data_IF_964044244353
#
_entry.id   IF_964044244353
#
_cell.length_a   1.000
_cell.length_b   1.000
_cell.length_c   1.000
_cell.angle_alpha   90.00
_cell.angle_beta   90.00
_cell.angle_gamma   90.00
#
_symmetry.space_group_name_H-M   'P 1'
#
loop_
_entity.id
_entity.type
_entity.pdbx_description
1 polymer ?
#
# COMPACT_ATOMS: atom_id res chain seq x y z
N UNK A 1 10.09 -34.11 -7.54
CA UNK A 1 8.44 -33.14 -7.66
C UNK A 1 8.52 -32.28 -8.77
N UNK A 2 7.56 -32.37 -9.39
CA UNK A 2 7.63 -31.53 -10.60
C UNK A 2 6.74 -30.44 -10.75
N UNK A 3 6.90 -29.22 -11.66
CA UNK A 3 5.96 -28.17 -10.84
C UNK A 3 4.70 -27.97 -11.78
N UNK A 4 4.21 -28.59 -13.00
CA UNK A 4 3.10 -29.03 -12.82
C UNK A 4 2.28 -29.44 -12.26
N UNK A 5 2.47 -30.75 -11.68
CA UNK A 5 1.64 -31.10 -10.44
C UNK A 5 1.60 -30.34 -9.18
N UNK A 6 2.63 -29.57 -9.02
CA UNK A 6 2.43 -28.47 -8.15
C UNK A 6 1.14 -27.56 -8.55
N UNK A 7 1.32 -27.01 -9.60
CA UNK A 7 0.26 -25.72 -10.43
C UNK A 7 -1.08 -26.86 -10.16
N UNK A 8 -1.40 -28.33 -10.66
CA UNK A 8 -1.90 -28.72 -10.94
C UNK A 8 -2.89 -28.53 -8.95
N UNK A 9 -2.65 -28.82 -8.50
CA UNK A 9 -2.84 -28.59 -6.83
C UNK A 9 -3.78 -27.83 -6.27
N UNK A 10 -2.52 -26.24 -6.64
CA UNK A 10 -3.02 -24.83 -6.31
C UNK A 10 -4.19 -24.73 -7.24
N UNK A 11 -4.53 -24.97 -8.59
CA UNK A 11 -5.78 -25.20 -9.37
C UNK A 11 -6.49 -25.35 -9.10
N UNK A 12 -6.55 -26.64 -8.22
CA UNK A 12 -7.67 -27.81 -8.14
C UNK A 12 -8.16 -27.18 -6.57
N UNK A 13 -7.66 -26.47 -5.93
CA UNK A 13 -7.46 -25.77 -4.58
C UNK A 13 -8.57 -24.45 -4.70
N UNK A 14 -7.64 -23.93 -5.99
CA UNK A 14 -8.49 -22.80 -6.31
C UNK A 14 -9.82 -22.33 -6.62
N UNK A 15 -10.17 -23.53 -7.74
CA UNK A 15 -11.62 -24.03 -8.59
C UNK A 15 -12.84 -25.01 -7.98
N UNK A 16 -11.49 -25.43 -6.28
CA UNK A 16 -12.43 -26.42 -5.62
C UNK A 16 -13.40 -27.89 -6.44
N UNK A 17 -12.49 -28.15 -7.62
CA UNK A 17 -12.67 -28.69 -8.41
C UNK A 17 -12.10 -29.21 -9.35
N UNK A 18 -11.63 -30.69 -9.69
CA UNK A 18 -10.79 -31.33 -10.35
C UNK A 18 -11.44 -31.27 -11.79
N UNK A 19 -12.58 -30.99 -12.65
CA UNK A 19 -12.79 -30.75 -13.93
C UNK A 19 -12.30 -28.96 -13.94
N UNK A 20 -12.98 -28.30 -13.21
CA UNK A 20 -12.75 -26.87 -13.78
C UNK A 20 -11.06 -26.35 -13.40
N UNK A 21 -10.60 -27.31 -12.40
CA UNK A 21 -8.73 -27.12 -12.79
C UNK A 21 -8.42 -27.66 -13.92
N UNK A 22 -9.00 -28.71 -14.19
CA UNK A 22 -8.15 -29.36 -15.80
C UNK A 22 -9.15 -28.31 -17.26
N UNK A 23 -10.10 -27.78 -17.08
CA UNK A 23 -10.13 -26.84 -18.09
C UNK A 23 -9.12 -25.51 -18.08
N UNK A 24 -9.54 -24.98 -17.20
CA UNK A 24 -8.32 -23.77 -16.70
C UNK A 24 -6.72 -24.07 -16.72
N UNK A 25 -6.22 -25.33 -17.10
CA UNK A 25 -5.16 -25.61 -17.20
C UNK A 25 -4.79 -26.29 -18.64
N UNK A 26 -5.90 -26.42 -19.70
CA UNK A 26 -6.10 -26.99 -20.76
C UNK A 26 -6.46 -28.55 -20.70
N UNK A 27 -6.18 -29.25 -19.88
CA UNK A 27 -5.73 -30.63 -19.87
C UNK A 27 -7.35 -31.77 -19.43
N UNK A 28 -7.24 -32.75 -19.58
CA UNK A 28 -8.35 -33.59 -19.21
C UNK A 28 -8.12 -33.61 -17.79
N UNK A 29 -9.26 -33.96 -16.69
CA UNK A 29 -9.77 -34.55 -15.79
C UNK A 29 -8.45 -35.37 -15.20
N UNK A 30 -8.79 -36.94 -16.33
CA UNK A 30 -7.91 -37.79 -15.50
C UNK A 30 -6.28 -37.23 -15.27
N UNK A 31 -6.26 -36.26 -16.41
CA UNK A 31 -4.28 -35.87 -16.33
C UNK A 31 -4.11 -35.35 -14.91
N UNK A 32 -4.99 -34.15 -14.45
CA UNK A 32 -4.97 -33.27 -13.32
C UNK A 32 -5.17 -34.41 -12.51
N UNK A 33 -5.48 -35.10 -12.23
CA UNK A 33 -5.70 -36.45 -10.88
C UNK A 33 -4.93 -37.46 -10.88
N UNK A 34 -3.99 -37.49 -12.33
CA UNK A 34 -2.32 -38.36 -12.21
C UNK A 34 -1.76 -37.43 -11.90
N UNK A 35 -1.68 -36.00 -12.04
CA UNK A 35 -0.32 -34.95 -11.29
C UNK A 35 -0.74 -35.13 -10.00
N UNK A 36 -1.74 -34.77 -9.48
CA UNK A 36 -1.91 -34.93 -8.13
C UNK A 36 -2.00 -36.12 -7.11
N UNK A 37 -1.94 -37.28 -7.96
CA UNK A 37 -1.91 -38.96 -6.82
C UNK A 37 -0.28 -38.75 -7.12
N UNK A 38 0.77 -38.49 -7.90
CA UNK A 38 2.13 -38.12 -9.01
C UNK A 38 2.71 -37.21 -7.33
N UNK A 39 2.27 -36.19 -6.78
CA UNK A 39 2.60 -35.14 -6.09
C UNK A 39 2.36 -35.86 -4.82
N UNK A 40 0.84 -36.20 -4.13
CA UNK A 40 0.82 -36.94 -3.32
C UNK A 40 1.22 -38.25 -2.77
N UNK A 41 1.90 -38.88 -3.33
CA UNK A 41 3.16 -40.31 -3.66
C UNK A 41 4.43 -39.49 -3.42
N UNK A 42 4.71 -38.74 -4.03
CA UNK A 42 6.52 -37.87 -3.56
C UNK A 42 6.19 -37.05 -2.19
N UNK A 43 5.19 -36.76 -2.28
CA UNK A 43 5.19 -36.05 -0.81
C UNK A 43 4.95 -37.25 0.56
N UNK A 44 4.51 -38.30 0.22
CA UNK A 44 4.08 -39.60 0.93
C UNK A 44 2.81 -39.07 2.09
N UNK A 45 1.58 -38.59 1.65
CA UNK A 45 0.81 -37.52 2.06
C UNK A 45 -0.23 -37.62 0.94
N UNK A 46 -1.82 -37.70 1.53
CA UNK A 46 -2.71 -36.98 0.67
C UNK A 46 -3.15 -35.46 1.43
N UNK A 47 -2.92 -34.71 -0.05
CA UNK A 47 -3.34 -33.45 -0.10
C UNK A 47 -5.01 -32.86 -0.25
N UNK A 48 -5.34 -33.76 -0.90
CA UNK A 48 -7.26 -33.77 -1.02
C UNK A 48 -8.00 -34.83 -0.39
N UNK A 49 -9.25 -34.11 0.77
CA UNK A 49 -10.24 -35.26 1.43
C UNK A 49 -11.05 -35.59 -0.04
N UNK A 50 -11.01 -36.96 0.12
CA UNK A 50 -11.90 -37.80 -1.13
C UNK A 50 -13.28 -38.39 -0.97
N UNK A 51 -13.52 -38.12 0.47
CA UNK A 51 -14.72 -38.89 1.18
C UNK A 51 -15.55 -37.80 1.18
N UNK A 52 -15.63 -36.15 0.67
CA UNK A 52 -16.00 -35.46 1.20
C UNK A 52 -17.15 -35.36 -0.46
N UNK A 53 -18.10 -34.42 -0.35
CA UNK A 53 -18.90 -34.34 -2.32
C UNK A 53 -18.18 -33.01 -2.59
N UNK A 54 -16.97 -32.72 -2.11
CA UNK A 54 -16.38 -31.29 -2.34
C UNK A 54 -14.71 -31.51 -2.22
N UNK A 55 -14.55 -31.04 -3.14
CA UNK A 55 -12.82 -30.59 -3.68
C UNK A 55 -12.25 -30.00 -2.10
N UNK A 56 -11.75 -30.64 -0.69
CA UNK A 56 -11.44 -29.98 0.59
C UNK A 56 -9.80 -30.82 0.52
N UNK A 57 -9.05 -29.79 1.13
CA UNK A 57 -8.00 -29.93 1.38
C UNK A 57 -7.39 -30.53 2.83
N UNK A 58 -7.01 -31.53 2.70
CA UNK A 58 -6.50 -32.34 4.15
C UNK A 58 -5.53 -31.24 4.98
N UNK A 59 -5.05 -31.23 6.24
CA UNK A 59 -4.43 -31.29 7.21
C UNK A 59 -3.00 -30.83 6.30
N UNK A 60 -2.74 -32.05 5.90
CA UNK A 60 -1.50 -31.36 5.18
C UNK A 60 -1.26 -30.52 3.83
N UNK A 61 -2.31 -30.85 2.99
CA UNK A 61 -2.42 -29.65 1.94
C UNK A 61 -2.52 -28.72 2.60
N UNK A 62 -3.41 -28.07 3.33
CA UNK A 62 -3.39 -26.89 3.77
C UNK A 62 -1.69 -26.49 4.27
N UNK A 63 -0.93 -27.46 5.03
CA UNK A 63 0.05 -26.86 5.71
C UNK A 63 0.96 -26.79 4.13
N UNK A 64 0.69 -27.12 3.13
CA UNK A 64 1.75 -27.26 1.63
C UNK A 64 1.27 -26.41 0.46
N UNK A 65 0.41 -25.85 0.77
CA UNK A 65 -0.54 -25.02 -0.14
C UNK A 65 0.53 -23.67 -0.28
N UNK A 66 1.28 -22.81 1.09
CA UNK A 66 1.89 -21.66 0.91
C UNK A 66 2.96 -22.03 0.41
N UNK A 67 3.48 -23.12 0.19
CA UNK A 67 4.71 -23.42 -0.36
C UNK A 67 4.65 -23.84 -1.78
N UNK A 68 3.84 -24.43 -1.91
CA UNK A 68 3.61 -24.24 -3.75
C UNK A 68 3.06 -23.40 -4.05
N UNK A 69 2.50 -22.06 -3.41
CA UNK A 69 2.24 -20.91 -4.67
C UNK A 69 3.62 -20.13 -4.41
N UNK A 70 3.96 -20.49 -3.34
CA UNK A 70 5.90 -19.61 -3.43
C UNK A 70 6.61 -20.13 -4.66
N UNK A 71 6.59 -21.37 -4.42
CA UNK A 71 7.30 -21.87 -5.75
C UNK A 71 7.27 -21.51 -6.67
N UNK A 72 6.04 -21.83 -7.11
CA UNK A 72 5.37 -21.49 -8.63
C UNK A 72 5.45 -19.62 -8.99
N UNK A 73 5.30 -18.88 -7.39
CA UNK A 73 5.86 -17.71 -7.79
C UNK A 73 7.24 -17.26 -8.30
N UNK A 74 8.25 -18.20 -7.63
CA UNK A 74 9.85 -18.24 -7.49
C UNK A 74 9.85 -18.13 -8.84
N UNK A 75 9.50 -19.66 -9.86
CA UNK A 75 9.81 -19.86 -11.12
C UNK A 75 9.06 -19.32 -11.83
N UNK A 76 7.99 -18.34 -11.67
CA UNK A 76 7.71 -17.34 -12.95
C UNK A 76 8.42 -16.09 -13.13
N UNK A 77 8.90 -15.69 -11.55
CA UNK A 77 10.03 -14.85 -11.41
C UNK A 77 11.23 -15.06 -12.34
N UNK A 78 11.28 -16.27 -11.97
CA UNK A 78 12.45 -16.98 -12.72
C UNK A 78 12.60 -16.46 -14.10
N UNK A 79 11.47 -17.26 -14.96
CA UNK A 79 11.21 -16.91 -16.30
C UNK A 79 11.12 -15.74 -16.61
N UNK A 80 10.10 -14.64 -16.38
CA UNK A 80 10.16 -13.40 -16.29
C UNK A 80 11.45 -12.56 -16.28
N UNK A 81 12.44 -13.05 -15.34
CA UNK A 81 14.40 -12.12 -15.53
C UNK A 81 14.89 -12.99 -16.89
N UNK A 82 14.80 -14.12 -16.96
CA UNK A 82 15.27 -14.74 -18.43
C UNK A 82 14.80 -13.86 -19.42
N UNK A 83 13.60 -13.75 -19.80
CA UNK A 83 13.33 -12.75 -20.81
C UNK A 83 13.34 -11.23 -21.01
N UNK A 84 13.41 -10.61 -19.50
CA UNK A 84 14.11 -8.96 -19.39
C UNK A 84 15.44 -8.96 -19.95
N UNK A 85 16.04 -10.08 -20.00
CA UNK A 85 17.25 -9.15 -20.49
C UNK A 85 17.72 -8.36 -21.70
N UNK A 86 16.26 -8.65 -22.34
CA UNK A 86 16.31 -7.81 -23.87
C UNK A 86 15.33 -7.30 -24.27
N UNK A 87 14.89 -6.48 -23.66
CA UNK A 87 13.80 -4.88 -23.41
C UNK A 87 13.79 -4.25 -21.72
N UNK A 88 13.54 -3.17 -22.48
CA UNK A 88 13.19 -2.24 -20.96
C UNK A 88 11.58 -2.97 -20.19
N UNK A 89 11.70 -2.99 -19.02
CA UNK A 89 10.68 -3.61 -18.18
C UNK A 89 9.23 -3.11 -18.71
N UNK A 90 8.87 -4.03 -19.22
CA UNK A 90 7.49 -3.68 -19.90
C UNK A 90 6.28 -3.10 -19.06
N UNK A 91 6.43 -3.49 -17.65
CA UNK A 91 6.05 -3.11 -16.65
C UNK A 91 6.51 -2.74 -15.69
N UNK A 92 6.31 -1.76 -14.40
CA UNK A 92 6.81 -1.53 -13.02
C UNK A 92 5.56 -1.36 -12.02
N UNK A 93 5.51 -2.26 -11.08
CA UNK A 93 4.80 -2.16 -9.86
C UNK A 93 5.29 -1.56 -8.63
N UNK A 94 4.05 -0.47 -8.48
CA UNK A 94 4.35 0.57 -8.15
C UNK A 94 3.99 -0.18 -6.47
N UNK A 95 3.99 -0.07 -4.96
CA UNK A 95 3.42 0.12 -3.56
C UNK A 95 3.00 0.80 -3.50
N UNK A 96 2.13 1.72 -3.14
CA UNK A 96 1.90 2.61 -2.48
C UNK A 96 0.93 2.69 -0.97
N UNK A 97 0.48 3.48 0.18
CA UNK A 97 0.05 3.75 0.63
C UNK A 97 -1.66 4.68 0.73
N UNK A 98 -2.29 4.53 0.67
CA UNK A 98 -3.83 5.04 0.46
C UNK A 98 -3.68 6.37 0.06
N UNK A 99 -2.68 6.73 1.13
CA UNK A 99 -2.73 8.47 1.19
C UNK A 99 -1.81 8.60 -0.44
N UNK A 100 -0.81 8.39 -0.57
CA UNK A 100 0.11 8.41 -1.46
C UNK A 100 -0.68 7.92 -3.01
N UNK A 101 -1.61 6.81 -2.82
CA UNK A 101 -2.17 6.68 -3.72
C UNK A 101 -2.84 7.86 -4.31
N UNK A 102 -3.56 8.20 -3.38
CA UNK A 102 -4.94 9.73 -4.13
C UNK A 102 -3.96 10.89 -4.52
N UNK A 103 -2.63 10.79 -3.90
CA UNK A 103 -2.52 12.57 -4.12
C UNK A 103 -1.38 12.68 -4.31
N UNK A 104 0.13 11.65 -4.76
CA UNK A 104 1.11 11.82 -5.24
C UNK A 104 1.16 11.10 -6.37
N UNK A 105 0.74 10.11 -6.79
CA UNK A 105 1.26 9.29 -7.41
C UNK A 105 0.59 9.24 -9.02
N UNK A 106 -0.74 9.81 -9.35
CA UNK A 106 -1.35 10.60 -10.35
C UNK A 106 -0.39 11.41 -10.82
N UNK A 107 0.21 12.67 -10.63
CA UNK A 107 1.02 13.21 -10.58
C UNK A 107 2.43 12.77 -11.07
N UNK A 108 2.76 11.90 -10.61
CA UNK A 108 4.18 11.23 -11.07
C UNK A 108 3.80 10.02 -11.90
N UNK A 109 3.00 9.45 -11.84
CA UNK A 109 2.39 8.69 -13.32
C UNK A 109 2.19 9.76 -14.58
N UNK A 110 1.68 10.53 -14.31
CA UNK A 110 1.29 11.80 -15.73
C UNK A 110 2.82 11.83 -16.04
N UNK A 111 3.97 12.44 -15.44
CA UNK A 111 5.28 12.81 -15.50
C UNK A 111 6.05 11.48 -16.31
N UNK A 112 5.93 10.27 -15.44
CA UNK A 112 6.74 8.96 -16.14
C UNK A 112 6.14 8.33 -17.40
N UNK A 113 4.72 8.52 -17.41
CA UNK A 113 4.23 8.17 -19.07
C UNK A 113 4.71 9.44 -19.92
N UNK A 114 5.24 10.12 -19.52
CA UNK A 114 5.43 10.83 -21.00
C UNK A 114 6.78 11.25 -21.24
N UNK A 115 7.82 10.54 -19.93
CA UNK A 115 8.66 10.16 -20.14
C UNK A 115 9.45 8.79 -20.35
N UNK A 116 8.31 7.94 -20.31
CA UNK A 116 8.58 6.33 -20.72
C UNK A 116 7.13 6.18 -21.44
N UNK A 117 6.97 6.09 -22.25
CA UNK A 117 5.30 6.11 -23.43
C UNK A 117 5.31 4.53 -23.48
N UNK A 118 6.47 3.43 -23.47
CA UNK A 118 6.13 2.01 -23.55
C UNK A 118 6.31 1.30 -22.38
N UNK A 119 6.55 2.25 -20.95
CA UNK A 119 6.36 1.01 -19.74
C UNK A 119 4.26 1.42 -19.33
N UNK A 120 4.46 0.27 -18.78
CA UNK A 120 3.11 -0.28 -18.00
C UNK A 120 3.23 -0.19 -16.55
N UNK A 121 2.48 0.43 -16.04
CA UNK A 121 2.31 0.64 -14.61
C UNK A 121 0.96 0.25 -14.12
N UNK A 122 1.79 -0.71 -12.80
CA UNK A 122 0.97 -1.58 -11.89
C UNK A 122 0.75 -1.18 -10.54
N UNK A 123 -0.25 -0.64 -9.93
CA UNK A 123 -0.27 0.31 -9.27
C UNK A 123 -0.86 -0.61 -7.97
N UNK A 124 -0.36 -0.56 -6.81
CA UNK A 124 -0.98 -2.08 -5.51
C UNK A 124 -0.83 -1.01 -4.46
N UNK A 125 -2.21 -0.51 -3.65
CA UNK A 125 -2.34 0.26 -2.59
C UNK A 125 -2.70 -1.42 -1.36
N UNK A 126 -1.76 -1.01 -0.79
CA UNK A 126 -1.63 -1.88 0.85
C UNK A 126 -1.53 -0.93 2.01
N UNK A 127 -1.00 -1.54 3.67
CA UNK A 127 -0.45 -0.96 5.02
C UNK A 127 1.00 -0.62 4.58
N UNK A 128 2.33 0.03 4.89
CA UNK A 128 3.62 -0.13 5.18
C UNK A 128 4.12 -1.46 5.29
N UNK A 129 3.55 -2.31 6.14
CA UNK A 129 3.81 -3.32 6.59
C UNK A 129 4.39 -4.63 5.32
N UNK A 130 2.51 -4.65 4.99
CA UNK A 130 2.53 -5.46 3.97
C UNK A 130 3.15 -4.95 2.76
N UNK A 131 3.31 -3.59 2.54
CA UNK A 131 4.46 -3.18 1.09
C UNK A 131 5.65 -3.71 1.31
N UNK A 132 6.21 -3.58 2.68
CA UNK A 132 7.70 -4.32 2.76
C UNK A 132 7.64 -5.72 2.58
N UNK A 133 6.35 -6.64 2.76
CA UNK A 133 6.40 -7.81 2.50
C UNK A 133 6.42 -7.75 1.46
N UNK A 134 5.59 -7.17 0.37
CA UNK A 134 5.28 -7.51 -0.96
C UNK A 134 6.56 -6.96 -1.82
N UNK A 135 7.52 -6.13 -1.24
CA UNK A 135 8.53 -6.03 -1.91
C UNK A 135 9.73 -6.43 -1.90
N UNK A 136 9.43 -7.29 -0.63
CA UNK A 136 11.19 -8.11 -0.33
C UNK A 136 11.00 -9.46 -1.36
N UNK A 137 9.26 -9.89 -1.60
CA UNK A 137 8.93 -11.17 -2.01
C UNK A 137 8.68 -10.64 -3.45
N UNK A 138 9.30 -9.39 -3.64
CA UNK A 138 9.03 -8.83 -5.85
C UNK A 138 7.55 -9.28 -5.96
N UNK A 139 6.97 -8.56 -5.20
CA UNK A 139 5.60 -8.52 -6.19
C UNK A 139 5.23 -6.98 -6.38
N UNK A 140 5.94 -6.29 -5.90
CA UNK A 140 6.53 -4.43 -6.17
C UNK A 140 7.55 -4.46 -6.47
N UNK A 141 7.96 -3.54 -6.83
CA UNK A 141 9.41 -3.06 -7.92
C UNK A 141 10.07 -2.27 -7.21
N UNK A 142 9.03 -1.02 -6.73
CA UNK A 142 9.35 0.11 -5.42
C UNK A 142 8.10 0.24 -4.95
N UNK A 143 8.45 0.83 -3.50
CA UNK A 143 7.05 0.94 -2.50
C UNK A 143 7.44 2.79 -2.14
N UNK A 144 6.03 3.18 -2.17
CA UNK A 144 5.86 4.18 -1.40
C UNK A 144 5.28 3.64 -0.16
N UNK A 145 6.68 4.51 1.10
CA UNK A 145 5.60 4.02 2.70
C UNK A 145 6.47 4.90 3.24
N UNK A 146 5.73 4.53 4.78
CA UNK A 146 6.44 5.26 6.05
C UNK A 146 7.62 4.98 5.99
N UNK A 147 8.26 6.05 6.87
CA UNK A 147 9.67 5.29 7.04
C UNK A 147 10.15 4.02 8.18
N UNK A 148 10.91 3.24 7.17
CA UNK A 148 11.21 1.86 7.16
C UNK A 148 12.50 1.65 7.43
N UNK A 149 13.08 1.00 8.16
CA UNK A 149 14.38 0.41 8.54
C UNK A 149 14.62 -1.11 8.23
N UNK A 150 14.97 -1.45 6.96
CA UNK A 150 15.33 -2.84 7.14
C UNK A 150 16.50 -3.07 6.73
N UNK A 151 17.51 -4.51 6.52
CA UNK A 151 19.10 -4.77 6.16
C UNK A 151 18.75 -4.57 4.21
N UNK A 152 18.05 -5.06 3.96
CA UNK A 152 17.70 -5.62 2.42
C UNK A 152 16.85 -4.78 1.84
N UNK A 153 16.60 -3.70 2.45
CA UNK A 153 15.90 -2.39 1.61
C UNK A 153 16.66 -0.97 1.36
N UNK A 154 17.05 -0.04 0.77
CA UNK A 154 16.95 1.30 0.72
C UNK A 154 16.38 1.97 0.10
N UNK A 155 16.50 3.39 0.83
CA UNK A 155 15.46 4.53 0.49
C UNK A 155 16.35 5.07 -0.79
N UNK A 156 15.18 5.60 -1.34
CA UNK A 156 15.65 6.55 -3.06
C UNK A 156 15.77 7.67 -2.53
N UNK A 157 14.08 8.04 -1.92
CA UNK A 157 14.50 9.49 -1.68
C UNK A 157 13.38 9.30 -0.34
N UNK A 158 12.98 10.61 0.60
CA UNK A 158 11.58 11.08 1.29
C UNK A 158 11.63 12.08 1.13
N UNK A 159 10.11 12.57 1.67
CA UNK A 159 9.88 14.04 1.89
C UNK A 159 8.68 13.50 3.81
N UNK A 160 9.20 14.31 4.32
CA UNK A 160 8.79 14.58 5.86
C UNK A 160 7.28 16.10 5.56
N UNK A 161 6.12 15.27 5.31
CA UNK A 161 5.15 15.91 4.94
C UNK A 161 4.39 16.84 6.20
N UNK A 162 4.40 17.98 6.30
CA UNK A 162 4.06 18.76 7.54
C UNK A 162 2.64 17.61 7.92
N UNK A 163 2.26 18.00 9.46
CA UNK A 163 0.86 17.69 9.84
C UNK A 163 0.06 18.76 10.22
N UNK A 164 -0.43 19.81 9.57
CA UNK A 164 -1.47 20.58 10.36
C UNK A 164 -2.99 20.96 10.88
N UNK A 165 -3.46 21.49 11.38
CA UNK A 165 -4.91 21.24 11.28
C UNK A 165 -5.68 22.82 10.69
N UNK A 166 -6.14 21.49 9.66
CA UNK A 166 -7.48 22.47 8.82
C UNK A 166 -8.73 22.59 9.00
N UNK A 167 -9.43 23.91 8.60
CA UNK A 167 -10.72 24.49 8.76
C UNK A 167 -11.05 24.71 7.87
N UNK A 168 -12.34 24.25 7.39
CA UNK A 168 -13.46 25.29 6.69
C UNK A 168 -13.51 26.57 6.20
N UNK A 169 -14.31 26.91 5.35
CA UNK A 169 -14.26 28.14 5.23
C UNK A 169 -15.41 28.85 5.76
N UNK A 170 -15.28 30.10 6.69
CA UNK A 170 -16.22 30.90 7.35
C UNK A 170 -15.44 30.55 9.25
N UNK A 171 -14.97 29.65 9.21
CA UNK A 171 -14.63 28.75 10.61
C UNK A 171 -14.18 30.04 11.31
N UNK A 172 -14.00 30.41 12.62
CA UNK A 172 -13.63 31.59 13.49
C UNK A 172 -12.01 31.49 13.35
N UNK A 173 -11.39 30.62 13.44
CA UNK A 173 -9.84 30.20 13.78
C UNK A 173 -9.12 31.18 12.67
N UNK A 174 -9.96 31.35 11.28
CA UNK A 174 -9.77 32.07 10.12
C UNK A 174 -8.85 33.34 10.65
N UNK A 175 -9.86 34.18 11.28
CA UNK A 175 -9.54 35.33 11.55
C UNK A 175 -8.10 35.25 12.27
N UNK A 176 -7.71 34.99 13.32
CA UNK A 176 -6.43 35.08 13.69
C UNK A 176 -5.05 34.24 13.36
N UNK A 177 -5.84 33.37 12.24
CA UNK A 177 -4.56 31.98 11.57
C UNK A 177 -4.24 31.16 12.47
N UNK A 178 -4.40 30.93 14.08
CA UNK A 178 -3.68 30.26 14.63
C UNK A 178 -4.97 30.01 16.13
N UNK A 179 -4.19 28.93 16.45
CA UNK A 179 -5.25 28.47 17.39
C UNK A 179 -4.41 27.37 18.82
N UNK A 180 -4.74 27.37 20.03
CA UNK A 180 -4.37 26.71 21.02
C UNK A 180 -4.75 25.18 21.09
N UNK A 181 -3.97 24.42 21.80
CA UNK A 181 -4.99 23.03 21.84
C UNK A 181 -5.97 23.23 22.57
N UNK A 182 -6.06 24.19 23.78
CA UNK A 182 -6.95 24.65 24.52
C UNK A 182 -8.42 25.43 23.51
N UNK A 183 -8.26 25.83 22.18
CA UNK A 183 -9.28 26.53 21.87
C UNK A 183 -9.60 25.11 20.71
N UNK A 184 -9.10 24.36 20.45
CA UNK A 184 -9.30 23.26 19.52
C UNK A 184 -10.37 22.72 20.36
N UNK A 185 -10.52 22.26 22.08
CA UNK A 185 -10.91 21.78 22.54
C UNK A 185 -12.07 21.68 22.91
N UNK A 186 -12.52 23.16 22.22
CA UNK A 186 -14.21 23.45 22.44
C UNK A 186 -14.66 23.10 21.49
N UNK A 187 -14.02 22.75 19.98
CA UNK A 187 -14.34 22.39 18.86
C UNK A 187 -14.58 21.22 18.67
N UNK A 188 -15.77 21.15 17.53
CA UNK A 188 -15.68 19.64 16.93
C UNK A 188 -14.62 18.83 16.10
N UNK A 189 -14.05 18.18 16.65
CA UNK A 189 -13.35 17.45 16.33
C UNK A 189 -13.11 16.26 15.22
N UNK A 190 -12.79 16.10 13.45
CA UNK A 190 -12.79 14.68 12.85
C UNK A 190 -11.05 14.06 13.25
N UNK A 191 -11.61 13.17 13.93
CA UNK A 191 -10.27 12.82 14.34
C UNK A 191 -9.51 11.85 13.30
N UNK A 192 -8.34 12.13 12.99
CA UNK A 192 -8.04 10.69 11.72
C UNK A 192 -7.15 9.98 12.29
N UNK A 193 -7.16 9.03 12.47
CA UNK A 193 -6.16 7.66 13.27
C UNK A 193 -5.30 7.07 12.14
N UNK A 194 -4.11 7.30 11.90
CA UNK A 194 -2.91 6.45 10.48
C UNK A 194 -2.51 5.57 11.84
N UNK A 195 -2.57 5.13 12.86
CA UNK A 195 -1.90 4.37 13.55
C UNK A 195 -0.01 4.44 13.42
N UNK A 196 0.42 6.20 13.60
CA UNK A 196 1.73 6.07 13.58
C UNK A 196 2.46 7.08 14.83
N UNK A 197 3.53 6.45 14.91
CA UNK A 197 3.91 7.41 15.77
C UNK A 197 4.00 8.72 15.99
N UNK A 198 3.93 9.47 14.92
CA UNK A 198 4.48 10.91 14.76
C UNK A 198 3.06 11.27 14.94
N UNK A 199 1.97 10.48 14.93
CA UNK A 199 0.22 11.23 15.09
C UNK A 199 0.13 10.96 16.58
N UNK A 200 0.59 10.07 17.39
CA UNK A 200 0.83 9.84 18.47
C UNK A 200 0.77 11.60 19.42
N UNK A 201 1.90 12.33 18.74
CA UNK A 201 2.78 13.46 19.77
C UNK A 201 1.29 14.41 19.12
N UNK A 202 0.17 14.21 18.45
CA UNK A 202 -0.65 15.26 18.55
C UNK A 202 -1.57 15.15 19.42
N UNK A 203 -1.57 13.41 19.58
CA UNK A 203 -2.74 12.98 20.85
C UNK A 203 -1.94 13.16 22.32
N UNK A 204 -0.80 13.30 22.22
CA UNK A 204 -0.14 13.79 23.83
C UNK A 204 -0.54 15.15 23.92
N UNK A 205 -0.33 15.98 22.88
CA UNK A 205 -0.65 17.32 22.80
C UNK A 205 -1.89 17.39 23.98
N UNK A 206 -3.15 16.89 23.24
CA UNK A 206 -4.28 16.15 24.19
C UNK A 206 -4.48 15.84 25.66
N UNK A 207 -3.30 15.28 26.19
CA UNK A 207 -3.10 14.52 27.06
C UNK A 207 -2.71 15.52 27.96
N UNK A 208 -2.52 16.75 27.74
CA UNK A 208 -2.05 17.74 28.83
C UNK A 208 -3.64 18.59 29.25
N UNK A 209 -4.67 18.88 28.65
CA UNK A 209 -5.81 19.16 29.13
C UNK A 209 -6.61 18.73 30.20
N UNK A 210 -7.15 19.37 30.92
CA UNK A 210 -8.02 19.01 32.09
C UNK A 210 -9.70 17.89 31.18
N UNK A 211 -9.98 18.37 30.20
CA UNK A 211 -10.95 17.17 29.60
C UNK A 211 -10.54 17.04 28.55
N UNK A 212 -11.07 15.78 27.75
CA UNK A 212 -10.52 15.31 26.34
C UNK A 212 -11.17 16.29 25.56
N UNK A 213 -10.59 16.45 24.58
CA UNK A 213 -11.18 17.02 23.25
C UNK A 213 -12.74 16.25 22.82
N UNK A 214 -13.62 17.09 22.11
CA UNK A 214 -15.29 16.45 21.45
C UNK A 214 -14.65 15.63 19.90
N UNK A 215 -13.95 14.32 20.18
CA UNK A 215 -13.73 13.64 19.24
C UNK A 215 -15.85 12.91 18.37
N UNK A 216 -16.24 13.91 17.75
CA UNK A 216 -17.64 13.34 17.28
C UNK A 216 -16.91 12.38 15.75
N UNK A 217 -16.42 12.04 15.44
CA UNK A 217 -15.85 11.83 14.15
C UNK A 217 -14.33 11.23 14.73
N UNK A 218 -14.24 9.75 14.13
CA UNK A 218 -12.83 8.60 14.34
C UNK A 218 -13.07 7.99 12.94
N UNK A 219 -11.65 8.31 12.41
CA UNK A 219 -12.14 7.72 10.72
C UNK A 219 -10.40 7.21 10.98
N UNK A 220 -10.07 6.38 10.01
CA UNK A 220 -8.35 5.79 9.35
C UNK A 220 -8.25 6.44 7.95
N UNK A 221 -9.13 7.23 7.54
CA UNK A 221 -8.99 7.10 5.98
C UNK A 221 -9.34 8.99 5.86
N UNK A 222 -8.25 9.19 6.07
CA UNK A 222 -7.89 10.48 5.17
C UNK A 222 -8.92 11.84 4.34
N UNK A 223 -9.37 10.82 3.64
CA UNK A 223 -10.66 11.32 2.53
C UNK A 223 -11.54 11.58 3.07
N UNK A 224 -12.04 10.40 4.09
CA UNK A 224 -13.46 10.92 5.05
C UNK A 224 -13.12 11.86 5.66
N UNK A 225 -11.73 12.15 6.63
CA UNK A 225 -11.55 13.30 7.49
C UNK A 225 -11.76 14.37 6.75
N UNK A 226 -11.03 14.53 5.70
CA UNK A 226 -11.37 15.84 4.13
C UNK A 226 -12.63 16.36 4.02
N UNK A 227 -13.19 15.48 3.67
CA UNK A 227 -14.92 15.76 3.50
C UNK A 227 -15.36 16.39 4.68
N UNK A 228 -15.47 15.52 5.70
CA UNK A 228 -16.12 16.15 6.80
C UNK A 228 -15.94 17.28 7.33
N UNK A 229 -14.24 17.79 7.09
CA UNK A 229 -14.12 18.81 7.37
C UNK A 229 -14.85 20.29 6.38
N UNK A 230 -15.19 19.52 5.29
CA UNK A 230 -15.28 20.69 3.53
C UNK A 230 -17.26 20.33 4.12
N UNK A 231 -17.44 19.63 4.54
CA UNK A 231 -18.72 19.85 4.73
C UNK A 231 -19.43 19.87 6.25
N UNK A 232 -18.35 20.88 7.10
CA UNK A 232 -18.37 21.85 7.99
C UNK A 232 -19.01 20.97 9.20
N UNK A 233 -18.49 19.35 9.45
CA UNK A 233 -18.70 18.60 10.46
C UNK A 233 -17.79 18.83 11.64
N UNK A 234 -16.85 19.49 11.43
CA UNK A 234 -15.62 19.91 11.99
C UNK A 234 -14.40 20.17 11.64
N UNK A 235 -13.32 20.16 13.01
CA UNK A 235 -11.88 20.47 11.98
C UNK A 235 -10.98 19.23 12.20
N UNK A 236 -9.98 19.44 11.52
CA UNK A 236 -9.27 17.98 11.85
C UNK A 236 -7.39 18.86 11.10
N UNK A 237 -7.01 17.40 11.97
CA UNK A 237 -5.19 17.87 11.84
C UNK A 237 -5.06 16.71 10.58
N UNK A 238 -4.77 17.22 9.16
CA UNK A 238 -4.40 16.93 8.12
C UNK A 238 -3.12 16.70 7.66
N UNK A 239 -2.34 15.74 7.12
CA UNK A 239 -1.25 15.62 5.99
C UNK A 239 -1.61 17.18 5.25
N UNK A 240 -0.13 17.73 4.75
CA UNK A 240 -0.65 18.84 3.92
C UNK A 240 -0.62 18.28 2.34
N UNK A 241 -0.27 17.26 2.00
CA UNK A 241 0.00 16.72 0.82
C UNK A 241 -1.56 16.81 0.74
N UNK A 242 -2.47 16.12 1.18
CA UNK A 242 -3.48 15.39 1.24
C UNK A 242 -4.82 16.38 0.76
N UNK A 243 -4.20 17.98 1.61
CA UNK A 243 -5.07 19.12 1.25
C UNK A 243 -4.71 20.44 0.54
N UNK A 244 -3.71 20.22 -0.29
CA UNK A 244 -2.92 21.17 -1.00
C UNK A 244 -3.86 21.90 -2.33
N UNK A 245 -4.63 20.95 -2.96
CA UNK A 245 -5.75 21.71 -3.51
C UNK A 245 -7.23 22.13 -3.20
N UNK A 246 -7.37 21.79 -1.88
CA UNK A 246 -8.49 22.50 -1.17
C UNK A 246 -8.07 24.07 -0.74
N UNK A 247 -7.11 23.76 -0.15
CA UNK A 247 -6.43 24.83 0.36
C UNK A 247 -5.84 25.95 -1.00
N UNK A 248 -5.52 25.65 -2.00
CA UNK A 248 -5.47 26.49 -2.99
C UNK A 248 -7.31 26.97 -3.55
N UNK A 249 -7.83 26.51 -3.74
CA UNK A 249 -9.04 26.44 -4.31
C UNK A 249 -9.86 27.63 -3.17
N UNK A 250 -9.22 27.86 -1.93
CA UNK A 250 -9.58 28.54 -0.97
C UNK A 250 -11.11 28.00 -0.22
N UNK A 251 -10.65 26.32 0.17
CA UNK A 251 -12.20 25.58 0.92
C UNK A 251 -11.24 25.44 2.15
N UNK A 252 -10.41 24.68 2.16
CA UNK A 252 -9.81 24.48 3.70
C UNK A 252 -8.79 25.74 3.71
N UNK A 253 -8.24 25.77 4.92
CA UNK A 253 -7.41 26.85 5.68
C UNK A 253 -6.71 26.31 6.72
N UNK A 254 -5.37 26.16 6.24
CA UNK A 254 -4.07 25.90 7.93
C UNK A 254 -4.37 26.63 8.58
N UNK A 255 -4.67 26.29 9.77
CA UNK A 255 -4.34 27.10 11.47
C UNK A 255 -2.86 26.76 11.88
N UNK A 256 -2.58 27.74 12.22
CA UNK A 256 -0.99 27.61 13.36
C UNK A 256 -1.47 26.84 14.51
N UNK A 257 -1.11 26.12 15.09
CA UNK A 257 -0.94 25.03 16.46
C UNK A 257 0.32 25.21 16.76
N UNK A 258 0.90 26.43 18.05
CA UNK A 258 2.41 25.84 18.46
C UNK A 258 2.54 24.30 18.96
N UNK A 259 1.87 24.24 19.88
CA UNK A 259 1.92 22.51 20.80
C UNK A 259 2.32 21.57 19.93
N UNK A 260 1.56 21.48 18.42
CA UNK A 260 2.20 20.71 17.25
C UNK A 260 2.89 20.70 16.59
N UNK A 261 3.78 22.10 16.65
CA UNK A 261 4.64 22.60 15.64
C UNK A 261 5.93 21.77 15.61
N UNK A 262 5.63 21.27 13.97
CA UNK A 262 7.14 20.76 13.47
C UNK A 262 6.74 19.12 13.70
N UNK A 263 5.22 19.12 13.95
CA UNK A 263 4.83 17.17 13.79
C UNK A 263 4.75 16.81 12.12
N UNK A 264 5.49 15.99 11.39
CA UNK A 264 5.56 15.19 10.67
C UNK A 264 5.19 14.02 10.13
N UNK A 265 4.87 13.67 8.80
CA UNK A 265 4.86 12.21 8.70
C UNK A 265 6.09 11.79 7.78
N UNK A 266 7.04 11.03 7.42
CA UNK A 266 7.83 10.80 6.61
C UNK A 266 7.08 10.54 5.24
N UNK A 267 6.95 10.25 3.88
CA UNK A 267 7.17 9.73 3.18
C UNK A 267 8.14 9.02 2.52
N UNK A 268 8.57 8.07 2.17
CA UNK A 268 9.84 7.05 1.54
C UNK A 268 9.17 6.35 0.28
N UNK A 269 10.28 6.66 -0.84
CA UNK A 269 10.64 6.12 -1.98
C UNK A 269 11.67 4.98 -1.27
N UNK A 270 11.07 3.43 -1.73
CA UNK A 270 12.12 2.56 -1.27
C UNK A 270 12.13 1.41 -2.24
N UNK A 271 12.90 0.39 -2.45
CA UNK A 271 13.65 -0.73 -3.17
C UNK A 271 14.39 -1.60 -2.38
N UNK A 272 14.77 -2.86 -3.00
CA UNK A 272 15.43 -3.75 -2.65
C UNK A 272 17.01 -3.46 -3.13
N UNK A 273 17.85 -3.25 -2.38
CA UNK A 273 19.58 -3.61 -2.68
C UNK A 273 19.51 -4.32 -3.62
N UNK A 274 19.01 -5.28 -4.21
CA UNK A 274 19.25 -6.31 -5.03
C UNK A 274 18.71 -5.71 -6.57
N UNK A 275 17.75 -4.63 -6.31
CA UNK A 275 17.31 -5.10 -7.58
C UNK A 275 17.51 -4.48 -8.98
N UNK A 276 17.37 -4.77 -9.96
CA UNK A 276 18.18 -4.41 -11.28
C UNK A 276 16.81 -4.27 -11.72
N UNK A 277 15.59 -4.19 -11.66
CA UNK A 277 14.74 -3.70 -12.26
C UNK A 277 14.24 -2.55 -12.40
N UNK A 278 14.68 -1.76 -11.16
CA UNK A 278 14.78 -0.54 -11.74
C UNK A 278 15.84 0.21 -11.76
N UNK A 279 16.05 0.90 -12.68
CA UNK A 279 17.40 1.66 -13.43
C UNK A 279 17.70 2.78 -12.64
N UNK A 280 19.08 3.12 -12.47
CA UNK A 280 19.14 4.47 -12.10
C UNK A 280 18.20 5.51 -12.60
N UNK A 281 18.33 5.52 -14.00
CA UNK A 281 17.73 6.56 -14.55
C UNK A 281 16.16 6.74 -14.54
N UNK A 282 15.54 5.58 -14.15
CA UNK A 282 13.75 5.28 -13.88
C UNK A 282 13.95 6.09 -12.24
N UNK A 283 14.86 5.52 -11.35
CA UNK A 283 14.53 6.00 -9.71
C UNK A 283 15.28 7.38 -9.73
N UNK A 284 15.67 8.16 -10.58
CA UNK A 284 16.50 9.52 -10.33
C UNK A 284 14.74 10.23 -11.08
N UNK A 285 14.00 10.12 -11.86
CA UNK A 285 12.92 10.77 -12.97
C UNK A 285 11.76 10.31 -11.91
N UNK A 286 11.52 8.91 -10.98
CA UNK A 286 10.51 8.49 -10.12
C UNK A 286 11.11 9.76 -8.57
N UNK A 287 12.20 9.80 -8.06
CA UNK A 287 12.25 11.14 -7.62
C UNK A 287 12.02 12.51 -7.59
N UNK A 288 12.65 12.80 -8.63
CA UNK A 288 12.37 14.32 -9.46
C UNK A 288 10.95 13.95 -9.09
N UNK A 289 9.69 13.47 -9.81
CA UNK A 289 8.53 13.54 -10.13
C UNK A 289 7.89 13.32 -8.75
N UNK A 290 8.68 12.78 -7.72
CA UNK A 290 8.17 12.64 -6.27
C UNK A 290 8.18 13.89 -5.85
N UNK A 291 9.43 14.76 -5.93
CA UNK A 291 9.92 16.12 -5.27
C UNK A 291 8.90 16.87 -6.12
N UNK A 292 8.54 17.00 -7.20
CA UNK A 292 7.37 17.64 -8.20
C UNK A 292 6.43 17.73 -7.09
N UNK A 293 5.62 16.63 -7.00
CA UNK A 293 4.50 16.23 -6.92
C UNK A 293 4.06 16.47 -5.11
N UNK A 294 5.09 16.31 -4.26
CA UNK A 294 4.91 17.18 -2.70
C UNK A 294 5.27 18.04 -2.55
N UNK A 295 5.64 19.09 -3.68
CA UNK A 295 6.02 20.69 -2.84
C UNK A 295 4.95 21.78 -3.97
N UNK A 296 4.03 20.89 -4.69
CA UNK A 296 2.53 21.61 -5.40
C UNK A 296 1.78 21.92 -4.49
#
# INVERSE_FOLDING_TARGET
MNIENMEAFVYVNHYGSFNKAAEALFLSQPSVTARIQTLERELECKLFDRQSKQTVLTEDGRKFLPYAEQMLQVLQKGKQKLQQRKKAPQQIRIGCTISVSNYIIPEILKQLRARYPEVNYKIVTATTDQLVHKLLNREVDISFVRKVMHPAIRTLAFYEDPISLYVYDGHPFMKTGKASIQDIQRETLVFFECGSLDWMRIHRAFESLEQPPDIAFQVDNVVTAKKLVLEKAGIAFLPDVCVNREVKDQKLFRIHVPEVAGVSMQISIIATKEDCAVTSDFADALTEGFRGAVLL
#
